data_IF_904400988113
#
_entry.id   IF_904400988113
#
_cell.length_a   1.000
_cell.length_b   1.000
_cell.length_c   1.000
_cell.angle_alpha   90.00
_cell.angle_beta   90.00
_cell.angle_gamma   90.00
#
_symmetry.space_group_name_H-M   'P 1'
#
loop_
_entity.id
_entity.type
_entity.pdbx_description
1 polymer ?
#
# COMPACT_ATOMS: atom_id res chain seq x y z
N UNK A 1 -10.61 -26.42 -10.02
CA UNK A 1 -11.21 -25.78 -8.54
C UNK A 1 -11.29 -24.27 -9.43
N UNK A 2 -12.30 -23.26 -9.37
CA UNK A 2 -12.43 -21.93 -9.90
C UNK A 2 -11.19 -21.28 -8.74
N UNK A 3 -10.02 -20.46 -9.47
CA UNK A 3 -9.40 -20.07 -8.37
C UNK A 3 -9.70 -18.53 -7.97
N UNK A 4 -9.98 -18.84 -6.69
CA UNK A 4 -10.79 -17.92 -5.87
C UNK A 4 -10.12 -16.79 -6.07
N UNK A 5 -10.73 -15.44 -6.28
CA UNK A 5 -10.48 -13.95 -6.96
C UNK A 5 -9.87 -13.51 -5.59
N UNK A 6 -8.55 -13.18 -5.53
CA UNK A 6 -7.85 -12.46 -4.30
C UNK A 6 -8.79 -11.23 -4.22
N UNK A 7 -9.18 -10.94 -3.22
CA UNK A 7 -10.04 -10.02 -2.50
C UNK A 7 -9.38 -8.59 -2.48
N UNK A 8 -8.04 -8.61 -2.96
CA UNK A 8 -6.86 -7.34 -2.37
C UNK A 8 -6.54 -6.88 -3.46
N UNK A 9 -7.16 -7.82 -4.77
CA UNK A 9 -7.14 -6.88 -6.19
C UNK A 9 -7.91 -6.66 -6.84
N UNK A 10 -8.19 -5.83 -7.57
CA UNK A 10 -9.07 -5.23 -8.59
C UNK A 10 -9.35 -6.30 -9.78
N UNK A 11 -9.81 -5.91 -10.79
CA UNK A 11 -9.98 -6.68 -11.80
C UNK A 11 -8.87 -6.69 -12.69
N UNK A 12 -8.13 -5.84 -12.77
CA UNK A 12 -6.77 -5.46 -13.55
C UNK A 12 -5.28 -5.82 -12.82
N UNK A 13 -5.46 -6.52 -11.68
CA UNK A 13 -4.58 -7.26 -10.66
C UNK A 13 -3.61 -5.83 -10.02
N UNK A 14 -4.49 -4.46 -9.76
CA UNK A 14 -4.08 -3.57 -8.93
C UNK A 14 -4.46 -3.72 -7.70
N UNK A 15 -3.36 -3.62 -6.24
CA UNK A 15 -3.57 -3.50 -5.19
C UNK A 15 -4.33 -2.52 -4.92
N UNK A 16 -5.98 -3.12 -4.65
CA UNK A 16 -6.62 -2.01 -3.66
C UNK A 16 -7.55 -2.46 -2.15
N UNK A 17 -6.38 -3.20 -1.71
CA UNK A 17 -6.15 -3.55 -0.22
C UNK A 17 -5.20 -4.10 0.22
N UNK A 18 -4.95 -4.05 1.52
CA UNK A 18 -3.66 -4.70 1.96
C UNK A 18 -3.96 -5.48 3.51
N UNK A 19 -4.75 -6.44 2.91
CA UNK A 19 -4.92 -7.35 4.37
C UNK A 19 -4.42 -8.46 4.56
N UNK A 20 -3.36 -8.58 3.60
CA UNK A 20 -2.11 -9.60 4.17
C UNK A 20 -0.84 -9.78 3.03
N UNK A 21 0.22 -10.53 3.58
CA UNK A 21 1.08 -10.28 2.17
C UNK A 21 0.65 -11.93 1.46
N UNK A 22 -0.07 -13.20 1.86
CA UNK A 22 -0.37 -13.74 1.25
C UNK A 22 -1.09 -14.01 0.34
N UNK A 23 -0.75 -15.23 -0.75
CA UNK A 23 -1.42 -14.99 -2.09
C UNK A 23 -1.37 -13.07 -3.13
N UNK A 24 -0.68 -12.37 -2.39
CA UNK A 24 0.10 -11.43 -3.02
C UNK A 24 1.07 -12.03 -4.54
N UNK A 25 1.03 -11.22 -5.95
CA UNK A 25 1.61 -11.54 -6.51
C UNK A 25 3.24 -11.14 -5.75
N UNK A 26 4.71 -11.18 -6.08
CA UNK A 26 6.32 -11.30 -5.77
C UNK A 26 5.97 -9.48 -6.37
N UNK A 27 5.57 -9.45 -7.43
CA UNK A 27 6.01 -7.85 -8.13
C UNK A 27 5.06 -6.86 -7.18
N UNK A 28 3.82 -6.71 -7.09
CA UNK A 28 3.31 -6.20 -5.97
C UNK A 28 4.35 -5.82 -4.58
N UNK A 29 4.51 -7.03 -4.15
CA UNK A 29 5.20 -6.77 -2.72
C UNK A 29 6.31 -5.83 -3.29
N UNK A 30 7.59 -6.42 -4.11
CA UNK A 30 8.35 -5.79 -4.86
C UNK A 30 7.95 -4.20 -4.85
N UNK A 31 7.46 -3.72 -5.52
CA UNK A 31 6.68 -2.37 -5.96
C UNK A 31 6.51 -1.40 -5.05
N UNK A 32 5.91 -2.35 -3.49
CA UNK A 32 5.49 -1.59 -2.19
C UNK A 32 6.80 -0.83 -1.94
N UNK A 33 8.07 -2.15 -1.84
CA UNK A 33 9.43 -2.19 -0.76
C UNK A 33 9.70 -0.79 -1.80
N UNK A 34 10.00 -1.34 -3.02
CA UNK A 34 10.65 -0.06 -3.94
C UNK A 34 9.84 1.52 -3.99
N UNK A 35 9.02 1.31 -3.61
CA UNK A 35 8.25 2.52 -3.19
C UNK A 35 8.58 3.53 -1.93
N UNK A 36 8.75 2.40 -0.65
CA UNK A 36 8.48 2.74 0.53
C UNK A 36 10.22 3.49 0.33
N UNK A 37 10.99 2.80 -0.32
CA UNK A 37 12.30 3.26 -0.51
C UNK A 37 12.60 4.53 -1.14
N UNK A 38 11.66 5.43 -1.80
CA UNK A 38 11.73 6.54 -2.18
C UNK A 38 11.41 7.29 -1.01
N UNK A 39 10.44 7.16 0.12
CA UNK A 39 10.58 8.13 1.14
C UNK A 39 11.32 8.12 2.40
N UNK A 40 12.22 7.21 2.39
CA UNK A 40 13.40 7.08 3.20
C UNK A 40 14.75 8.18 2.72
N UNK A 41 14.46 8.82 1.62
CA UNK A 41 15.33 10.09 0.65
C UNK A 41 14.77 11.36 1.10
N UNK A 42 13.17 11.25 1.93
CA UNK A 42 12.39 12.10 1.99
C UNK A 42 12.82 12.80 3.59
N UNK A 43 13.24 11.75 4.68
CA UNK A 43 13.67 12.31 5.80
C UNK A 43 14.68 13.31 5.91
N UNK A 44 15.44 13.48 4.92
CA UNK A 44 16.96 14.45 4.62
C UNK A 44 15.87 16.14 3.94
N UNK A 45 14.81 15.86 3.30
CA UNK A 45 14.45 17.53 3.33
C UNK A 45 13.87 18.31 4.15
N UNK A 46 14.12 19.44 3.93
CA UNK A 46 13.44 20.50 4.53
C UNK A 46 11.94 20.33 4.67
N UNK A 47 11.44 20.34 3.26
CA UNK A 47 9.82 20.06 3.31
C UNK A 47 9.37 18.88 3.42
N UNK A 48 9.02 18.21 4.73
CA UNK A 48 8.72 17.01 4.68
C UNK A 48 7.14 16.42 4.53
N UNK A 49 6.61 17.73 4.15
CA UNK A 49 4.80 17.61 3.20
C UNK A 49 5.25 17.22 2.28
N UNK A 50 4.60 16.12 1.50
CA UNK A 50 4.75 15.59 0.30
C UNK A 50 2.93 15.65 0.01
N UNK A 51 2.26 16.37 -0.41
CA UNK A 51 0.88 16.67 -1.03
C UNK A 51 0.04 15.48 -1.60
N UNK A 52 0.18 14.22 -1.26
CA UNK A 52 -0.08 12.71 -1.98
C UNK A 52 -1.20 12.87 -1.70
N UNK A 53 -1.62 12.85 -0.43
CA UNK A 53 -2.99 12.88 0.21
C UNK A 53 -4.02 13.56 0.31
N UNK A 54 -3.88 15.27 0.05
CA UNK A 54 -4.35 16.17 -0.07
C UNK A 54 -5.86 16.15 -0.38
N UNK A 55 -6.80 16.44 0.47
CA UNK A 55 -8.54 16.45 0.01
C UNK A 55 -8.72 14.50 0.39
N UNK A 56 -7.57 13.69 1.09
CA UNK A 56 -8.40 12.99 1.42
C UNK A 56 -8.52 12.85 3.01
N UNK A 57 -9.29 12.41 3.71
CA UNK A 57 -9.15 11.69 5.10
C UNK A 57 -9.02 10.25 5.10
N UNK A 58 -7.81 9.89 5.98
CA UNK A 58 -7.19 8.50 6.45
C UNK A 58 -7.87 8.41 8.13
N UNK A 59 -8.36 7.30 8.23
CA UNK A 59 -8.20 7.01 9.65
C UNK A 59 -7.53 5.79 10.21
N UNK A 60 -7.26 5.99 11.05
CA UNK A 60 -6.83 4.33 11.91
C UNK A 60 -7.74 3.54 13.03
N UNK A 61 -8.34 2.86 12.42
CA UNK A 61 -9.04 1.89 13.47
C UNK A 61 -8.27 0.67 14.55
N UNK A 62 -8.24 1.07 15.81
CA UNK A 62 -8.11 0.36 16.62
C UNK A 62 -8.72 -0.57 17.47
N UNK A 63 -8.97 -1.60 17.74
CA UNK A 63 -10.08 -2.73 17.85
C UNK A 63 -9.40 -3.07 19.33
N UNK A 64 -7.92 -3.32 19.76
CA UNK A 64 -6.74 -3.98 21.08
C UNK A 64 -5.93 -2.67 20.84
N UNK A 65 -5.35 -3.15 21.89
CA UNK A 65 -4.47 -2.23 22.60
C UNK A 65 -2.94 -3.18 22.33
#
# INVERSE_FOLDING_TARGET
>A
MPARRNPQLNAHGELIHLLSIEGLPREVLVQILDTAGTFLSVNEREVKKVPLLRGKSVFNLFFEN
#
